data_IF_932714870576
#
_entry.id   IF_932714870576
#
_cell.length_a   1.000
_cell.length_b   1.000
_cell.length_c   1.000
_cell.angle_alpha   90.00
_cell.angle_beta   90.00
_cell.angle_gamma   90.00
#
_symmetry.space_group_name_H-M   'P 1'
#
loop_
_entity.id
_entity.type
_entity.pdbx_description
1 polymer ?
#
# COMPACT_ATOMS: atom_id res chain seq x y z
N UNK A 1 11.81 65.70 -43.24
CA UNK A 1 12.80 64.53 -42.85
C UNK A 1 12.65 64.57 -41.13
N UNK A 2 11.32 64.07 -40.49
CA UNK A 2 10.67 64.09 -40.04
C UNK A 2 10.44 62.37 -38.93
N UNK A 3 11.33 62.18 -38.14
CA UNK A 3 11.38 60.52 -37.87
C UNK A 3 10.22 60.45 -36.75
N UNK A 4 9.74 59.19 -36.80
CA UNK A 4 8.77 58.81 -36.16
C UNK A 4 9.07 57.81 -34.81
N UNK A 5 8.37 57.84 -33.57
CA UNK A 5 9.09 57.23 -32.47
C UNK A 5 8.84 55.73 -32.79
N UNK A 6 9.63 54.90 -32.81
CA UNK A 6 9.07 53.43 -32.27
C UNK A 6 8.43 53.04 -31.19
N UNK A 7 6.88 52.44 -30.75
CA UNK A 7 6.29 52.33 -30.13
C UNK A 7 6.82 50.72 -29.76
N UNK A 8 7.36 50.53 -27.89
CA UNK A 8 7.98 49.25 -27.86
C UNK A 8 6.36 48.67 -27.23
N UNK A 9 6.18 47.25 -28.02
CA UNK A 9 5.78 46.57 -28.01
C UNK A 9 6.08 45.41 -26.55
N UNK A 10 5.44 45.90 -25.43
CA UNK A 10 6.01 45.04 -24.05
C UNK A 10 5.48 43.74 -24.73
N UNK A 11 6.54 42.48 -24.37
CA UNK A 11 6.22 41.14 -24.65
C UNK A 11 5.62 40.50 -23.72
N UNK A 12 4.24 39.99 -24.12
CA UNK A 12 3.42 39.32 -22.56
C UNK A 12 4.30 38.65 -21.89
N UNK A 13 3.94 38.47 -20.94
CA UNK A 13 4.83 37.45 -20.03
C UNK A 13 4.43 35.92 -20.39
N UNK A 14 5.45 34.97 -20.12
CA UNK A 14 4.91 33.55 -20.64
C UNK A 14 3.42 33.45 -19.93
N UNK A 15 2.72 32.94 -20.31
CA UNK A 15 1.30 32.41 -19.40
C UNK A 15 1.54 31.09 -18.65
N UNK A 16 1.59 30.65 -17.55
CA UNK A 16 2.00 29.61 -16.89
C UNK A 16 1.57 28.02 -17.87
N UNK A 17 2.13 27.28 -18.20
CA UNK A 17 2.06 26.21 -19.04
C UNK A 17 0.58 25.42 -18.41
N UNK A 18 0.03 25.33 -19.04
CA UNK A 18 -1.20 24.28 -17.93
C UNK A 18 -0.67 23.00 -17.48
N UNK A 19 -0.68 23.33 -16.51
CA UNK A 19 0.27 21.94 -15.48
C UNK A 19 -0.48 21.11 -15.51
N UNK A 20 0.46 19.92 -16.12
CA UNK A 20 -0.08 18.11 -16.44
C UNK A 20 -0.76 17.81 -15.04
N UNK A 21 -1.94 17.05 -14.37
CA UNK A 21 -2.22 16.86 -13.20
C UNK A 21 -1.42 16.22 -12.57
N UNK A 22 -0.69 16.67 -11.11
CA UNK A 22 0.01 16.00 -10.52
C UNK A 22 -0.46 14.71 -9.88
N UNK A 23 0.14 13.82 -10.57
CA UNK A 23 -0.35 12.57 -10.66
C UNK A 23 -0.54 12.05 -9.15
N UNK A 24 -1.65 11.64 -7.98
CA UNK A 24 -2.10 11.47 -6.54
C UNK A 24 -2.24 9.86 -7.07
N UNK A 25 -1.39 9.44 -5.53
CA UNK A 25 -1.79 8.53 -5.00
C UNK A 25 -2.14 7.59 -3.95
N UNK A 26 -2.81 6.59 -4.05
CA UNK A 26 -3.50 6.34 -2.70
C UNK A 26 -2.70 5.67 -1.73
N UNK A 27 -1.11 4.99 -2.10
CA UNK A 27 -0.45 4.58 -1.31
C UNK A 27 0.87 5.13 -1.83
N UNK A 28 2.32 5.38 -0.97
CA UNK A 28 3.24 4.64 -1.44
C UNK A 28 4.31 3.72 -0.69
N UNK A 29 4.84 2.61 -0.99
CA UNK A 29 5.09 1.25 -0.78
C UNK A 29 6.40 1.52 -0.31
N UNK A 30 7.16 1.87 1.10
CA UNK A 30 8.41 1.60 1.36
C UNK A 30 9.09 0.18 1.78
N UNK A 31 10.14 -0.23 0.95
CA UNK A 31 10.78 -1.83 1.53
C UNK A 31 12.10 -1.74 1.34
N UNK A 32 12.87 -2.32 2.07
CA UNK A 32 14.32 -2.88 1.16
C UNK A 32 14.15 -3.94 0.48
N UNK A 33 15.37 -3.84 -0.64
CA UNK A 33 15.54 -4.47 -1.97
C UNK A 33 15.15 -6.33 -1.66
N UNK A 34 15.78 -6.75 -0.08
CA UNK A 34 15.55 -7.84 0.49
C UNK A 34 14.25 -8.32 0.28
N UNK A 35 13.48 -7.45 0.44
CA UNK A 35 11.82 -7.59 0.41
C UNK A 35 11.29 -7.24 -0.55
N UNK A 36 12.07 -7.37 -1.91
CA UNK A 36 11.05 -6.37 -2.97
C UNK A 36 9.82 -7.96 -3.62
N UNK A 37 9.77 -9.31 -3.55
CA UNK A 37 8.77 -10.40 -3.19
C UNK A 37 7.44 -9.56 -2.58
N UNK A 38 7.67 -9.23 -1.14
CA UNK A 38 6.87 -8.72 -1.00
C UNK A 38 6.23 -7.37 -1.03
N UNK A 39 6.87 -6.03 -1.12
CA UNK A 39 6.65 -5.02 -1.85
C UNK A 39 5.87 -5.35 -3.34
N UNK A 40 6.49 -6.61 -4.39
CA UNK A 40 5.27 -6.64 -5.52
C UNK A 40 4.22 -7.60 -5.32
N UNK A 41 4.32 -8.39 -4.01
CA UNK A 41 3.04 -8.42 -3.20
C UNK A 41 1.88 -7.88 -3.09
N UNK A 42 2.50 -6.68 -1.63
CA UNK A 42 1.83 -5.67 -1.54
C UNK A 42 1.41 -4.73 -2.46
N UNK A 43 1.86 -4.35 -3.80
CA UNK A 43 1.05 -3.36 -4.42
C UNK A 43 0.60 -4.12 -5.29
N UNK A 44 0.40 -5.64 -6.02
CA UNK A 44 -0.81 -6.30 -6.86
C UNK A 44 -1.85 -6.34 -5.69
N UNK A 45 -1.75 -6.64 -4.36
CA UNK A 45 -2.91 -7.15 -3.51
C UNK A 45 -3.57 -5.93 -3.39
N UNK A 46 -2.78 -4.55 -3.41
CA UNK A 46 -3.54 -3.36 -3.35
C UNK A 46 -4.44 -2.45 -4.56
N UNK A 47 -3.89 -3.10 -5.31
CA UNK A 47 -4.09 -2.25 -7.39
C UNK A 47 -5.38 -2.86 -7.56
N UNK A 48 -5.67 -4.05 -7.26
CA UNK A 48 -6.47 -5.35 -7.60
C UNK A 48 -7.55 -5.19 -6.66
N UNK A 49 -7.31 -4.26 -5.65
CA UNK A 49 -8.47 -4.57 -4.40
C UNK A 49 -9.75 -3.26 -5.03
N UNK A 50 -10.77 -3.95 -4.85
CA UNK A 50 -12.23 -3.87 -5.17
C UNK A 50 -12.84 -3.06 -4.13
N UNK A 51 -13.31 -2.30 -3.98
CA UNK A 51 -13.76 -1.97 -2.76
C UNK A 51 -15.67 -2.28 -2.73
N UNK A 52 -15.96 -3.26 -1.96
CA UNK A 52 -17.60 -3.35 -1.76
C UNK A 52 -18.20 -2.39 -2.27
N UNK A 53 -19.41 -2.77 -3.56
CA UNK A 53 -20.10 -1.91 -3.95
C UNK A 53 -21.12 -1.01 -3.37
N UNK A 54 -21.11 -1.94 -2.00
CA UNK A 54 -22.49 -0.76 -0.77
C UNK A 54 -21.38 -0.22 0.32
N UNK A 55 -20.31 0.19 0.17
CA UNK A 55 -19.17 0.39 1.21
C UNK A 55 -19.05 1.87 -0.14
N UNK A 56 -18.46 1.87 -1.69
CA UNK A 56 -17.96 2.63 -2.13
C UNK A 56 -19.19 4.19 -1.61
N UNK A 57 -18.56 5.04 -1.85
CA UNK A 57 -18.94 6.85 -2.08
C UNK A 57 -19.57 6.43 -0.29
N UNK A 58 -19.58 5.96 0.30
CA UNK A 58 -20.24 6.39 2.30
C UNK A 58 -19.13 7.37 2.69
N UNK A 59 -19.71 7.90 3.46
CA UNK A 59 -18.60 8.51 4.65
C UNK A 59 -17.10 7.04 5.29
N UNK A 60 -16.36 7.44 5.01
CA UNK A 60 -15.24 7.02 6.16
C UNK A 60 -14.29 7.81 6.49
N UNK A 61 -13.85 7.38 7.38
CA UNK A 61 -12.67 8.23 8.33
C UNK A 61 -11.77 9.22 7.39
N UNK A 62 -11.23 8.53 6.32
CA UNK A 62 -10.27 9.58 5.51
C UNK A 62 -11.89 10.58 4.30
N UNK A 63 -13.10 10.73 4.21
CA UNK A 63 -13.34 11.15 3.14
C UNK A 63 -14.93 9.91 2.39
N UNK A 64 -15.03 10.26 1.38
CA UNK A 64 -15.99 9.36 0.85
C UNK A 64 -15.43 8.25 0.79
N UNK A 65 -15.64 7.13 0.78
CA UNK A 65 -14.57 5.53 0.85
C UNK A 65 -14.82 5.45 -0.82
N UNK A 66 -13.24 5.57 -1.35
CA UNK A 66 -12.88 4.92 -2.97
C UNK A 66 -13.57 3.56 -3.54
N UNK A 67 -14.16 3.70 -4.76
CA UNK A 67 -14.02 2.40 -5.07
C UNK A 67 -13.41 1.25 -5.51
N UNK A 68 -11.85 2.04 -5.58
CA UNK A 68 -10.73 1.22 -5.66
C UNK A 68 -9.49 2.17 -4.73
N UNK A 69 -8.05 1.21 -3.99
CA UNK A 69 -7.30 2.20 -3.66
C UNK A 69 -6.38 1.91 -5.10
N UNK A 70 -6.53 2.80 -6.43
CA UNK A 70 -5.47 2.76 -7.28
C UNK A 70 -5.19 4.14 -7.63
N UNK A 71 -4.29 4.49 -7.96
CA UNK A 71 -2.90 4.10 -8.00
C UNK A 71 -2.07 3.92 -7.07
N UNK A 72 -1.03 2.66 -6.55
CA UNK A 72 -0.12 2.77 -5.85
C UNK A 72 1.30 2.77 -6.38
N UNK A 73 1.79 3.64 -5.68
CA UNK A 73 3.32 3.67 -5.93
C UNK A 73 3.84 2.86 -5.37
N UNK A 74 4.98 2.13 -5.86
CA UNK A 74 5.41 1.30 -5.36
C UNK A 74 7.07 1.86 -5.74
N UNK A 75 7.87 2.16 -4.35
CA UNK A 75 9.28 2.44 -4.90
C UNK A 75 9.73 1.32 -6.18
N UNK A 76 10.90 1.65 -6.94
CA UNK A 76 12.16 1.17 -7.63
C UNK A 76 13.43 1.48 -7.08
N UNK A 77 13.90 0.20 -6.24
CA UNK A 77 15.09 0.68 -5.77
C UNK A 77 16.33 0.05 -7.16
N UNK A 78 17.21 1.28 -7.59
CA UNK A 78 17.93 1.14 -8.54
C UNK A 78 19.29 1.33 -7.36
N UNK A 79 19.91 0.19 -7.26
CA UNK A 79 21.39 0.47 -6.51
C UNK A 79 22.50 1.32 -7.21
N UNK A 80 21.65 2.44 -8.16
CA UNK A 80 23.00 3.45 -8.67
C UNK A 80 21.88 4.45 -9.12
N UNK A 81 21.56 5.64 -8.46
CA UNK A 81 21.13 6.87 -9.56
C UNK A 81 21.16 8.34 -8.25
N UNK A 82 22.29 9.11 -8.98
CA UNK A 82 22.00 10.26 -7.84
C UNK A 82 20.81 11.11 -7.39
N UNK A 83 21.20 12.20 -7.36
CA UNK A 83 20.08 13.01 -6.56
C UNK A 83 18.83 13.42 -7.46
N UNK A 84 18.73 12.99 -8.88
CA UNK A 84 17.52 13.19 -9.71
C UNK A 84 16.53 12.39 -8.80
N UNK A 85 16.91 10.80 -8.56
CA UNK A 85 15.75 9.61 -7.96
C UNK A 85 15.42 10.00 -6.76
N UNK A 86 16.11 10.27 -6.35
CA UNK A 86 15.63 11.12 -4.70
C UNK A 86 14.22 11.82 -4.76
N UNK A 87 14.51 12.85 -5.40
CA UNK A 87 13.84 13.90 -6.04
C UNK A 87 12.43 13.26 -6.33
N UNK A 88 11.96 12.58 -7.41
CA UNK A 88 11.02 12.28 -8.05
C UNK A 88 10.16 11.31 -6.98
N UNK A 89 11.19 10.31 -5.84
CA UNK A 89 10.53 9.56 -5.14
C UNK A 89 10.13 10.33 -3.67
N UNK A 90 10.49 11.36 -3.15
CA UNK A 90 10.06 12.49 -2.79
C UNK A 90 8.62 13.13 -3.10
N UNK A 91 8.48 13.26 -4.77
CA UNK A 91 7.51 14.03 -5.02
C UNK A 91 6.09 12.55 -5.22
N UNK A 92 6.64 11.54 -5.32
CA UNK A 92 5.35 10.60 -5.15
C UNK A 92 5.08 10.31 -3.87
N UNK A 93 6.32 10.23 -3.27
CA UNK A 93 5.60 10.52 -1.49
C UNK A 93 4.74 11.56 -0.99
N UNK A 94 5.54 12.38 -1.72
CA UNK A 94 4.36 13.96 -1.16
C UNK A 94 2.76 13.96 -2.15
N UNK A 95 2.51 12.74 -3.30
CA UNK A 95 1.58 13.35 -3.93
C UNK A 95 1.16 11.54 -3.23
N UNK A 96 1.44 11.00 -2.46
CA UNK A 96 0.38 9.56 -1.85
C UNK A 96 -0.21 9.84 -0.59
N UNK A 97 -1.42 9.47 -0.35
CA UNK A 97 -2.45 9.41 0.85
C UNK A 97 -1.91 8.95 2.04
N UNK A 98 -1.18 7.65 1.98
CA UNK A 98 -0.75 6.98 2.42
C UNK A 98 1.09 6.41 2.53
N UNK A 99 1.67 5.86 3.22
CA UNK A 99 2.53 5.30 3.43
C UNK A 99 2.45 3.79 4.03
N UNK A 100 3.03 3.20 3.16
CA UNK A 100 2.81 1.05 3.76
C UNK A 100 4.51 1.00 3.57
N UNK A 101 4.68 0.72 4.78
CA UNK A 101 6.24 0.17 5.62
C UNK A 101 6.57 -1.19 5.19
N UNK A 102 7.11 -2.31 4.75
CA UNK A 102 7.35 -3.68 4.65
C UNK A 102 8.68 -3.17 6.04
N UNK A 103 8.11 -4.63 6.99
CA UNK A 103 8.67 -4.55 8.38
C UNK A 103 9.45 -6.20 7.75
N UNK A 104 11.28 -5.63 8.33
CA UNK A 104 11.49 -7.19 7.73
C UNK A 104 12.87 -6.84 8.86
N UNK A 105 13.69 -7.41 9.36
CA UNK A 105 14.75 -6.96 9.97
C UNK A 105 15.51 -6.46 9.10
N UNK A 106 15.75 -6.76 7.49
CA UNK A 106 16.73 -5.89 6.70
C UNK A 106 16.38 -4.33 6.60
N UNK A 107 14.75 -4.56 6.43
CA UNK A 107 14.23 -3.25 6.27
C UNK A 107 14.12 -2.43 7.61
N UNK A 108 14.25 -3.14 9.07
CA UNK A 108 15.09 -2.30 10.18
C UNK A 108 16.18 -1.56 9.95
N UNK A 109 17.08 -2.36 9.52
CA UNK A 109 18.59 -2.05 9.20
C UNK A 109 18.37 -0.55 7.52
N UNK A 110 17.57 -0.68 7.33
CA UNK A 110 17.08 0.33 5.78
C UNK A 110 17.80 1.50 6.48
N UNK A 111 18.79 2.38 5.81
CA UNK A 111 18.74 3.69 6.33
C UNK A 111 17.80 4.75 5.26
N UNK A 112 17.39 3.81 4.43
CA UNK A 112 17.02 4.36 3.24
C UNK A 112 15.25 4.40 3.40
N UNK A 113 15.19 3.14 4.21
CA UNK A 113 13.31 3.09 4.71
C UNK A 113 13.37 3.88 5.99
N UNK A 114 14.10 3.77 6.58
CA UNK A 114 13.86 4.85 8.00
C UNK A 114 13.73 6.20 7.43
N UNK A 115 14.64 6.78 6.26
CA UNK A 115 15.12 8.06 5.83
C UNK A 115 13.18 8.26 5.42
N UNK A 116 12.81 7.52 4.36
CA UNK A 116 11.02 7.71 4.05
C UNK A 116 10.55 7.80 5.16
N UNK A 117 10.49 7.16 6.09
CA UNK A 117 9.41 7.49 7.09
C UNK A 117 9.82 8.80 7.63
N UNK A 118 10.49 8.65 8.16
CA UNK A 118 11.08 10.06 8.80
C UNK A 118 10.47 11.55 8.26
N UNK A 119 10.51 11.08 6.50
CA UNK A 119 10.37 12.69 5.36
C UNK A 119 8.74 12.65 5.71
N UNK A 120 8.12 11.22 5.55
CA UNK A 120 6.68 11.10 5.46
C UNK A 120 6.01 11.69 7.07
N UNK A 121 6.47 11.15 7.85
CA UNK A 121 6.10 11.42 9.24
C UNK A 121 6.05 13.34 9.63
N UNK A 122 7.13 13.70 9.09
CA UNK A 122 7.42 14.96 9.14
C UNK A 122 6.76 16.42 8.39
N UNK A 123 6.41 15.48 7.30
CA UNK A 123 5.70 16.27 6.03
C UNK A 123 4.19 16.28 5.84
N UNK A 124 3.91 14.80 6.01
CA UNK A 124 2.25 14.42 6.21
C UNK A 124 2.09 13.79 7.62
N UNK A 125 0.76 13.42 7.24
CA UNK A 125 0.10 12.60 8.74
C UNK A 125 0.45 11.27 9.18
N UNK A 126 0.86 11.14 10.38
CA UNK A 126 1.91 10.28 10.62
C UNK A 126 0.53 9.04 10.98
N UNK A 127 -0.70 9.68 11.00
CA UNK A 127 -1.39 8.10 11.31
C UNK A 127 -1.77 8.25 10.03
N UNK A 128 -1.20 7.88 9.09
CA UNK A 128 -1.54 7.38 7.57
C UNK A 128 -0.17 6.57 7.47
N UNK A 129 0.59 6.30 8.42
CA UNK A 129 1.55 5.29 8.12
C UNK A 129 1.36 3.72 8.31
N UNK A 130 1.29 2.88 7.80
CA UNK A 130 0.92 1.62 8.09
C UNK A 130 1.53 0.68 7.97
N UNK A 131 1.56 -0.38 8.39
CA UNK A 131 3.27 -1.15 8.97
C UNK A 131 2.84 -2.82 8.19
N UNK A 132 3.56 -3.27 7.56
CA UNK A 132 3.26 -4.99 7.20
C UNK A 132 4.17 -5.57 7.57
N UNK A 133 4.11 -6.47 8.48
CA UNK A 133 5.02 -7.29 9.02
C UNK A 133 5.19 -8.33 8.01
N UNK A 134 6.35 -8.79 7.15
CA UNK A 134 6.69 -9.77 6.13
C UNK A 134 7.62 -10.82 7.08
N UNK A 135 8.75 -10.49 8.01
CA UNK A 135 9.44 -11.08 8.86
C UNK A 135 10.18 -10.46 10.20
N UNK A 136 10.68 -11.46 11.06
CA UNK A 136 11.77 -10.53 12.31
C UNK A 136 10.10 -10.45 13.07
N UNK A 137 10.64 -9.76 13.87
CA UNK A 137 9.28 -9.93 15.43
C UNK A 137 9.61 -8.29 15.87
N UNK A 138 8.31 -8.19 15.98
CA UNK A 138 8.10 -6.60 16.53
C UNK A 138 8.40 -6.58 17.68
N UNK A 139 9.34 -4.89 17.88
CA UNK A 139 9.78 -4.79 19.23
C UNK A 139 11.02 -5.70 19.74
N UNK A 140 11.33 -6.21 18.86
CA UNK A 140 12.71 -7.39 19.21
C UNK A 140 13.94 -6.70 19.94
N UNK A 141 13.94 -5.36 19.36
CA UNK A 141 15.12 -4.46 19.96
C UNK A 141 15.23 -4.10 21.60
N UNK A 142 13.71 -4.51 21.83
CA UNK A 142 13.76 -3.90 23.36
C UNK A 142 13.78 -5.29 24.23
N UNK A 143 14.17 -6.16 23.69
CA UNK A 143 14.46 -7.58 24.37
C UNK A 143 16.00 -7.97 23.97
N UNK A 144 16.68 -7.97 25.19
CA UNK A 144 18.20 -8.07 25.31
C UNK A 144 18.41 -9.44 24.81
N UNK A 145 19.67 -8.97 23.15
CA UNK A 145 20.49 -10.40 22.67
C UNK A 145 18.90 -10.65 21.75
N UNK A 146 17.83 -9.97 21.39
CA UNK A 146 16.82 -10.45 20.09
C UNK A 146 16.85 -8.97 19.08
N UNK A 147 18.18 -7.93 19.10
CA UNK A 147 17.90 -7.34 18.51
C UNK A 147 18.08 -7.37 16.76
N UNK A 148 18.59 -8.13 16.71
CA UNK A 148 18.87 -8.71 15.23
C UNK A 148 17.31 -9.18 14.56
N UNK A 149 16.55 -9.71 15.62
CA UNK A 149 15.38 -10.33 15.05
C UNK A 149 14.29 -8.80 14.91
N UNK A 150 14.57 -7.54 15.25
CA UNK A 150 13.67 -6.41 15.13
C UNK A 150 13.06 -6.19 13.55
N UNK A 151 11.78 -6.54 13.69
CA UNK A 151 11.56 -5.98 12.53
C UNK A 151 11.15 -4.50 11.51
N UNK A 152 10.87 -3.37 12.73
CA UNK A 152 10.20 -2.12 13.04
C UNK A 152 11.41 -1.07 12.24
N UNK A 153 11.71 -0.70 11.63
CA UNK A 153 12.66 0.90 11.40
C UNK A 153 12.23 1.37 12.71
N UNK A 154 13.44 1.72 12.98
CA UNK A 154 13.29 2.67 13.96
C UNK A 154 12.50 4.27 13.90
N UNK A 155 12.55 4.59 12.85
CA UNK A 155 11.27 5.76 12.73
C UNK A 155 10.22 5.22 12.97
N UNK A 156 9.42 4.26 12.85
CA UNK A 156 8.27 3.91 13.82
C UNK A 156 8.22 3.79 14.90
N UNK A 157 8.81 3.23 15.76
CA UNK A 157 9.37 3.49 17.27
C UNK A 157 9.32 4.38 17.85
N UNK A 158 9.80 5.62 17.42
CA UNK A 158 10.31 6.46 18.07
C UNK A 158 9.90 7.68 17.26
N UNK A 159 9.85 8.79 18.20
CA UNK A 159 9.51 10.40 17.32
C UNK A 159 10.23 10.96 16.24
N UNK A 160 10.43 11.54 15.61
CA UNK A 160 10.99 12.00 14.47
C UNK A 160 11.49 13.40 14.69
N UNK A 161 12.67 13.67 15.10
CA UNK A 161 13.54 15.26 15.15
C UNK A 161 13.33 16.23 14.16
N UNK A 162 13.62 17.04 14.01
CA UNK A 162 13.21 18.11 12.41
C UNK A 162 14.84 18.28 11.58
N UNK A 163 16.02 17.17 12.15
CA UNK A 163 16.67 16.63 11.51
C UNK A 163 16.51 15.17 10.48
N UNK A 164 15.21 14.95 10.43
CA UNK A 164 15.06 13.26 10.13
C UNK A 164 15.77 12.64 10.88
N UNK A 165 15.69 12.76 11.79
CA UNK A 165 16.38 11.54 12.68
C UNK A 165 15.63 11.23 13.72
N UNK A 166 14.99 9.49 14.34
CA UNK A 166 14.67 9.17 15.29
C UNK A 166 14.96 9.47 16.60
N UNK A 167 14.28 10.16 17.56
CA UNK A 167 14.77 10.67 18.95
C UNK A 167 14.77 9.34 20.17
N UNK A 168 15.49 9.80 21.23
CA UNK A 168 15.00 8.77 22.25
C UNK A 168 13.57 8.48 22.55
N UNK A 169 12.57 9.29 22.36
CA UNK A 169 11.04 9.41 22.74
C UNK A 169 10.40 8.30 21.86
N UNK A 170 9.84 7.04 22.61
CA UNK A 170 8.92 6.02 22.34
C UNK A 170 7.82 6.86 21.29
N UNK A 171 7.22 6.22 20.27
CA UNK A 171 6.22 6.45 19.89
C UNK A 171 5.17 4.51 19.60
N UNK A 172 3.96 5.21 19.83
CA UNK A 172 2.89 4.62 19.63
C UNK A 172 3.16 3.49 18.05
N UNK A 173 3.35 2.37 18.14
CA UNK A 173 3.46 1.78 16.40
C UNK A 173 2.17 1.85 15.91
N UNK A 174 2.48 2.19 14.54
CA UNK A 174 1.02 2.43 13.54
C UNK A 174 0.63 0.84 13.65
N UNK A 175 -0.86 0.64 13.47
CA UNK A 175 -1.16 -0.33 12.81
C UNK A 175 -0.28 -1.21 11.76
N UNK A 176 -0.28 -2.38 12.57
CA UNK A 176 0.75 -3.62 12.13
C UNK A 176 -0.09 -4.41 11.58
N UNK A 177 -0.35 -4.86 10.15
CA UNK A 177 -0.68 -6.04 9.63
C UNK A 177 0.22 -7.14 9.42
N UNK A 178 0.30 -8.11 9.63
CA UNK A 178 1.33 -9.66 10.00
C UNK A 178 0.92 -10.33 8.55
N UNK A 179 1.36 -10.52 7.58
CA UNK A 179 1.48 -11.33 6.49
C UNK A 179 2.36 -12.60 6.77
N UNK A 180 3.00 -12.93 7.69
CA UNK A 180 3.38 -14.19 8.15
C UNK A 180 2.33 -14.93 8.28
N UNK A 181 2.64 -16.13 8.35
CA UNK A 181 1.86 -17.21 8.45
C UNK A 181 1.67 -17.47 9.80
N UNK A 182 2.53 -17.27 11.01
CA UNK A 182 2.32 -17.18 12.13
C UNK A 182 1.34 -16.09 12.65
N UNK A 183 1.48 -15.26 12.00
CA UNK A 183 0.14 -13.93 12.25
C UNK A 183 -0.93 -14.04 11.52
N UNK A 184 -1.88 -12.76 10.38
CA UNK A 184 -2.69 -12.63 10.17
C UNK A 184 -2.56 -13.73 8.68
N UNK A 185 -1.28 -13.72 8.24
CA UNK A 185 -0.98 -14.29 6.72
C UNK A 185 -1.50 -13.58 5.62
N UNK A 186 -0.60 -13.67 4.31
CA UNK A 186 -1.08 -12.71 3.51
C UNK A 186 -2.96 -11.77 3.28
N UNK A 187 -3.78 -13.06 3.20
CA UNK A 187 -5.30 -12.68 3.13
C UNK A 187 -5.58 -11.65 3.97
N UNK A 188 -5.69 -11.57 5.10
CA UNK A 188 -6.33 -10.70 6.46
C UNK A 188 -5.07 -9.57 6.62
N UNK A 189 -4.08 -10.00 6.46
CA UNK A 189 -3.47 -8.43 6.48
C UNK A 189 -3.31 -7.51 4.77
N UNK A 190 -4.13 -8.31 3.86
CA UNK A 190 -4.35 -6.84 2.99
C UNK A 190 -5.78 -6.56 2.91
N UNK A 191 -6.85 -7.47 4.17
CA UNK A 191 -7.93 -6.62 4.70
C UNK A 191 -7.88 -5.62 5.62
N UNK A 192 -6.86 -5.88 6.54
CA UNK A 192 -6.27 -4.39 7.14
C UNK A 192 -5.79 -3.46 6.50
N UNK A 193 -4.91 -3.53 5.98
CA UNK A 193 -4.38 -2.68 4.88
C UNK A 193 -5.39 -1.81 4.17
N UNK A 194 -6.32 -2.44 3.76
CA UNK A 194 -7.49 -2.03 2.93
C UNK A 194 -8.52 -1.58 3.78
N UNK A 195 -8.82 -1.74 4.63
CA UNK A 195 -9.71 -1.56 5.93
C UNK A 195 -9.11 0.40 6.48
N UNK A 196 -7.48 0.26 6.81
CA UNK A 196 -6.79 1.69 6.99
C UNK A 196 -7.76 2.21 5.75
N UNK A 197 -6.94 2.16 4.86
CA UNK A 197 -6.88 3.07 3.33
C UNK A 197 -8.28 3.63 3.15
N UNK A 198 -9.21 3.00 3.66
CA UNK A 198 -10.60 3.26 2.95
C UNK A 198 -11.58 3.66 4.48
N UNK A 199 -10.63 3.37 5.93
CA UNK A 199 -11.08 4.54 7.10
C UNK A 199 -12.74 3.63 7.44
N UNK A 200 -12.31 2.43 7.08
CA UNK A 200 -13.66 1.26 7.66
C UNK A 200 -13.33 0.34 8.38
N UNK A 201 -13.77 0.13 9.46
CA UNK A 201 -14.05 -1.20 10.51
C UNK A 201 -13.32 -2.66 9.40
N UNK A 202 -12.38 -3.39 10.14
CA UNK A 202 -12.02 -4.58 9.52
C UNK A 202 -13.14 -5.53 9.44
N UNK A 203 -14.13 -5.53 10.30
CA UNK A 203 -15.06 -6.20 10.44
C UNK A 203 -15.99 -6.34 9.09
N UNK A 204 -16.34 -4.86 9.02
CA UNK A 204 -17.13 -5.00 7.75
C UNK A 204 -17.09 -5.33 6.68
N UNK A 205 -15.47 -5.62 6.10
CA UNK A 205 -14.53 -6.26 5.04
C UNK A 205 -14.02 -7.67 5.49
N UNK A 206 -14.00 -8.40 6.16
CA UNK A 206 -13.96 -9.53 6.26
C UNK A 206 -15.43 -10.10 6.28
N UNK A 207 -16.53 -9.78 6.89
CA UNK A 207 -17.95 -10.95 6.53
C UNK A 207 -18.13 -10.64 5.42
N UNK A 208 -17.86 -9.12 4.53
CA UNK A 208 -18.34 -9.51 3.36
C UNK A 208 -17.05 -10.31 2.50
N UNK A 209 -16.14 -10.35 2.79
CA UNK A 209 -15.17 -11.24 1.62
C UNK A 209 -15.33 -12.59 2.09
N UNK A 210 -15.83 -13.07 3.35
CA UNK A 210 -16.38 -14.42 3.84
C UNK A 210 -18.08 -14.86 2.83
N UNK A 211 -18.72 -13.60 2.64
CA UNK A 211 -20.34 -14.12 2.08
C UNK A 211 -20.05 -13.94 0.65
N UNK A 212 -19.14 -13.59 0.59
CA UNK A 212 -18.50 -13.91 -1.21
C UNK A 212 -17.76 -14.93 -1.93
N UNK A 213 -16.95 -15.75 -0.75
CA UNK A 213 -16.34 -16.96 -0.93
C UNK A 213 -17.42 -17.92 -0.70
N UNK A 214 -18.15 -17.55 0.54
CA UNK A 214 -19.60 -19.37 0.47
C UNK A 214 -20.15 -18.99 -0.59
N UNK A 215 -20.68 -17.81 -1.27
CA UNK A 215 -21.71 -18.00 -2.73
C UNK A 215 -20.70 -18.85 -3.55
N UNK A 216 -19.15 -18.06 -3.89
CA UNK A 216 -18.81 -18.85 -5.14
C UNK A 216 -18.17 -20.17 -4.76
N UNK A 217 -18.00 -20.28 -3.33
CA UNK A 217 -18.20 -21.84 -3.20
C UNK A 217 -19.05 -23.08 -3.49
N UNK A 218 -20.37 -21.85 -2.91
CA UNK A 218 -21.63 -22.66 -3.10
C UNK A 218 -21.85 -22.99 -4.69
N UNK A 219 -21.60 -22.16 -5.79
CA UNK A 219 -21.85 -22.24 -7.04
C UNK A 219 -20.93 -22.99 -7.78
N UNK A 220 -19.19 -23.25 -7.43
CA UNK A 220 -18.44 -24.31 -7.55
C UNK A 220 -18.81 -25.69 -7.72
N UNK A 221 -19.08 -26.12 -5.94
CA UNK A 221 -19.66 -27.04 -5.68
C UNK A 221 -21.01 -27.34 -6.43
N UNK A 222 -22.01 -26.49 -6.77
CA UNK A 222 -23.14 -26.85 -7.55
C UNK A 222 -22.88 -27.35 -9.00
N UNK A 223 -21.64 -26.19 -9.07
CA UNK A 223 -21.77 -26.95 -11.15
C UNK A 223 -20.85 -28.37 -10.86
N UNK A 224 -20.07 -28.71 -10.20
CA UNK A 224 -19.44 -29.82 -9.87
C UNK A 224 -20.59 -31.09 -9.57
N UNK A 225 -21.26 -30.34 -9.10
CA UNK A 225 -22.40 -31.34 -8.46
C UNK A 225 -23.69 -32.13 -10.26
N UNK A 226 -23.78 -31.32 -10.50
CA UNK A 226 -24.18 -30.90 -12.20
C UNK A 226 -23.42 -31.67 -13.05
N UNK A 227 -22.12 -31.26 -12.78
CA UNK A 227 -21.14 -32.14 -13.79
C UNK A 227 -21.10 -33.61 -13.52
N UNK A 228 -21.53 -33.77 -12.31
CA UNK A 228 -20.85 -35.10 -11.77
C UNK A 228 -22.20 -35.87 -12.10
N UNK A 229 -23.81 -35.60 -12.18
CA UNK A 229 -24.81 -36.01 -12.64
C UNK A 229 -24.96 -36.21 -14.31
N UNK A 230 -24.53 -35.09 -15.18
CA UNK A 230 -24.28 -35.63 -16.27
C UNK A 230 -23.63 -36.58 -16.54
N UNK A 231 -22.19 -36.49 -16.13
CA UNK A 231 -21.41 -37.59 -16.82
C UNK A 231 -21.61 -39.36 -16.10
N UNK A 232 -22.33 -39.27 -15.08
CA UNK A 232 -23.32 -40.41 -14.78
C UNK A 232 -24.41 -41.21 -16.07
N UNK A 233 -25.18 -39.98 -16.20
CA UNK A 233 -26.30 -39.69 -17.04
C UNK A 233 -25.66 -40.54 -18.28
N UNK A 234 -24.14 -39.86 -18.91
CA UNK A 234 -23.95 -40.26 -20.47
C UNK A 234 -23.17 -41.86 -19.95
N UNK A 235 -22.54 -42.04 -19.20
CA UNK A 235 -22.43 -43.72 -18.95
C UNK A 235 -23.01 -44.43 -18.65
N UNK A 236 -24.31 -44.52 -18.09
CA UNK A 236 -25.46 -45.33 -18.01
C UNK A 236 -25.84 -45.10 -19.53
N UNK A 237 -26.23 -44.43 -20.13
CA UNK A 237 -26.50 -44.14 -21.78
C UNK A 237 -25.43 -45.36 -22.46
N UNK A 238 -24.26 -45.10 -22.46
CA UNK A 238 -23.10 -45.85 -23.29
C UNK A 238 -23.24 -47.38 -22.93
N UNK A 239 -23.74 -47.78 -21.37
CA UNK A 239 -23.64 -49.18 -21.48
C UNK A 239 -25.04 -49.84 -21.65
N UNK A 240 -26.35 -49.30 -21.68
CA UNK A 240 -27.26 -49.36 -22.32
C UNK A 240 -27.54 -49.62 -23.71
N UNK A 241 -26.66 -49.25 -24.25
CA UNK A 241 -26.59 -49.02 -25.83
C UNK A 241 -25.57 -50.51 -26.20
N UNK A 242 -24.99 -51.38 -25.21
CA UNK A 242 -24.03 -52.14 -25.69
C UNK A 242 -25.31 -53.36 -25.78
#
# INVERSE_FOLDING_TARGET
MVAEPLSAVAADPPRPGAGAPVKRYKAFISYSWADKEWGAWAHKALETYATPKPLAGKPGLHGPVPARLTPIFKDREEEAAGAGITASIEAAMAASDFLIVICSPTSAQSKWVNHEIAWFKTRRDPSRVLALVVDGEPGASFIPGREAEECFPKALLYKIGPDLQPTDEKEDVPLAADARKAGDGKRVAKLKLAAAMLGLGLDDLVRREERRRAVRRRLVTAALAVFSVWMTGNTWFAITQR
#
